data_IF_342203896793
#
_entry.id   IF_342203896793
#
_cell.length_a   1.000
_cell.length_b   1.000
_cell.length_c   1.000
_cell.angle_alpha   90.00
_cell.angle_beta   90.00
_cell.angle_gamma   90.00
#
_symmetry.space_group_name_H-M   'P 1'
#
loop_
_entity.id
_entity.type
_entity.pdbx_description
1 polymer ?
#
# COMPACT_ATOMS: atom_id res chain seq x y z
N UNK A 1 -8.25 7.51 20.06
CA UNK A 1 -8.11 6.00 18.81
C UNK A 1 -8.07 5.03 20.21
N UNK A 2 -8.73 4.07 20.48
CA UNK A 2 -8.57 3.02 21.61
C UNK A 2 -7.88 2.12 20.80
N UNK A 3 -6.56 1.56 22.16
CA UNK A 3 -5.61 0.70 21.83
C UNK A 3 -5.88 -0.62 21.65
N UNK A 4 -7.37 -0.87 21.97
CA UNK A 4 -7.85 -1.88 21.42
C UNK A 4 -8.06 -2.18 20.27
N UNK A 5 -8.70 -1.15 19.09
CA UNK A 5 -8.85 -1.08 17.99
C UNK A 5 -7.41 -1.31 16.84
N UNK A 6 -6.49 -0.57 17.47
CA UNK A 6 -5.23 -0.91 17.16
C UNK A 6 -4.80 -2.17 16.60
N UNK A 7 -4.91 -3.23 18.14
CA UNK A 7 -4.76 -4.02 18.45
C UNK A 7 -5.22 -5.04 17.20
N UNK A 8 -6.72 -4.96 17.05
CA UNK A 8 -7.60 -5.79 16.61
C UNK A 8 -7.08 -5.37 14.98
N UNK A 9 -6.80 -4.21 14.73
CA UNK A 9 -6.63 -4.43 13.02
C UNK A 9 -5.34 -4.86 12.70
N UNK A 10 -4.19 -4.54 13.64
CA UNK A 10 -2.69 -5.27 13.91
C UNK A 10 -3.16 -6.53 13.36
N UNK A 11 -3.54 -7.14 14.77
CA UNK A 11 -4.00 -9.05 14.42
C UNK A 11 -4.61 -9.17 12.87
N UNK A 12 -5.24 -9.00 12.66
CA UNK A 12 -5.99 -9.13 11.33
C UNK A 12 -5.35 -9.17 10.32
N UNK A 13 -4.39 -7.80 10.25
CA UNK A 13 -3.68 -7.44 8.66
C UNK A 13 -2.44 -8.91 9.13
N UNK A 14 -1.02 -9.13 10.62
CA UNK A 14 -0.36 -10.13 10.36
C UNK A 14 -1.09 -11.09 9.99
N UNK A 15 -2.48 -11.51 10.37
CA UNK A 15 -3.16 -12.69 9.80
C UNK A 15 -3.18 -13.14 8.43
N UNK A 16 -3.96 -11.96 7.57
CA UNK A 16 -3.66 -12.00 6.32
C UNK A 16 -2.15 -12.22 5.47
N UNK A 17 -1.13 -11.39 6.02
CA UNK A 17 -0.30 -11.69 5.68
C UNK A 17 0.41 -12.93 5.76
N UNK A 18 0.48 -13.48 6.88
CA UNK A 18 0.62 -15.10 7.35
C UNK A 18 0.16 -15.86 6.53
N UNK A 19 -1.07 -15.79 5.98
CA UNK A 19 -1.66 -16.32 5.17
C UNK A 19 -1.21 -16.35 3.67
N UNK A 20 -1.25 -15.29 2.98
CA UNK A 20 -0.23 -15.29 1.78
C UNK A 20 1.07 -15.49 2.09
N UNK A 21 2.03 -15.59 3.06
CA UNK A 21 3.52 -16.18 2.71
C UNK A 21 2.82 -17.84 2.59
N UNK A 22 1.81 -18.21 3.59
CA UNK A 22 1.85 -19.74 3.50
C UNK A 22 1.35 -20.40 2.05
N UNK A 23 -0.02 -19.61 1.65
CA UNK A 23 -0.59 -19.95 0.53
C UNK A 23 0.99 -19.85 -0.99
N UNK A 24 1.18 -18.72 -1.18
CA UNK A 24 2.90 -18.60 -1.57
C UNK A 24 3.04 -19.80 -1.47
N UNK A 25 4.15 -20.35 -0.46
CA UNK A 25 4.84 -21.86 -0.10
C UNK A 25 4.47 -22.89 -0.66
N UNK A 26 2.90 -23.03 -0.93
CA UNK A 26 1.85 -23.78 -1.49
C UNK A 26 1.62 -23.65 -3.15
N UNK A 27 1.89 -23.18 -3.85
CA UNK A 27 2.07 -22.12 -5.35
C UNK A 27 0.29 -21.95 -5.09
N UNK A 28 -0.35 -21.80 -4.26
CA UNK A 28 -1.76 -21.51 -4.15
C UNK A 28 -2.40 -20.02 -4.38
N UNK A 29 -2.13 -19.64 -5.60
CA UNK A 29 -2.17 -18.41 -6.46
C UNK A 29 -3.50 -17.85 -5.44
N UNK A 30 -4.63 -19.20 -5.96
CA UNK A 30 -6.41 -18.35 -5.77
C UNK A 30 -6.14 -17.91 -4.18
N UNK A 31 -5.82 -18.71 -3.17
CA UNK A 31 -5.99 -17.91 -2.28
C UNK A 31 -5.09 -17.10 -1.91
N UNK A 32 -3.67 -16.71 -2.59
CA UNK A 32 -3.18 -15.84 -2.31
C UNK A 32 -3.98 -14.56 -2.39
N UNK A 33 -4.24 -14.50 -3.73
CA UNK A 33 -5.63 -12.98 -5.02
C UNK A 33 -6.40 -13.06 -3.18
N UNK A 34 -7.42 -13.85 -3.21
CA UNK A 34 -8.37 -14.11 -1.80
C UNK A 34 -7.57 -13.09 -0.94
N UNK A 35 -6.41 -13.95 -0.19
CA UNK A 35 -5.81 -13.37 1.06
C UNK A 35 -5.79 -11.26 0.65
N UNK A 36 -4.57 -11.13 -0.02
CA UNK A 36 -4.77 -9.82 -0.92
C UNK A 36 -5.84 -8.63 -1.25
N UNK A 37 -7.43 -9.53 -1.56
CA UNK A 37 -8.81 -8.74 -1.47
C UNK A 37 -8.41 -8.28 0.34
N UNK A 38 -8.89 -9.43 0.70
CA UNK A 38 -8.96 -9.33 2.40
C UNK A 38 -8.41 -8.38 3.58
N UNK A 39 -6.84 -8.63 2.58
CA UNK A 39 -5.74 -7.44 3.42
C UNK A 39 -6.54 -5.85 2.67
N UNK A 40 -6.72 -6.08 2.01
CA UNK A 40 -7.25 -4.59 0.98
C UNK A 40 -8.61 -4.11 1.36
N UNK A 41 -9.27 -5.13 1.75
CA UNK A 41 -11.37 -5.06 2.18
C UNK A 41 -11.26 -3.70 3.13
N UNK A 42 -10.51 -3.42 4.24
CA UNK A 42 -11.17 -2.14 5.49
C UNK A 42 -10.84 -0.72 4.55
N UNK A 43 -10.15 -0.81 4.03
CA UNK A 43 -9.87 0.36 2.73
C UNK A 43 -11.06 1.14 1.75
N UNK A 44 -12.20 0.03 1.84
CA UNK A 44 -13.20 -0.16 0.82
C UNK A 44 -14.27 -0.58 1.13
N UNK A 45 -14.96 -1.55 2.23
CA UNK A 45 -15.81 -2.40 2.52
C UNK A 45 -16.26 -1.59 3.41
N UNK A 46 -17.34 -0.40 3.50
CA UNK A 46 -17.65 0.22 4.81
C UNK A 46 -18.70 -0.74 5.51
N UNK A 47 -19.43 -1.67 4.59
CA UNK A 47 -20.56 -2.53 5.46
C UNK A 47 -19.46 -4.25 6.30
N UNK A 48 -18.49 -4.18 6.18
CA UNK A 48 -17.71 -4.92 6.90
C UNK A 48 -16.86 -4.36 8.14
N UNK A 49 -16.17 -2.65 7.59
CA UNK A 49 -15.72 -2.54 8.71
C UNK A 49 -15.96 -1.07 9.12
N UNK A 50 -15.65 -0.84 10.31
CA UNK A 50 -15.88 0.55 10.70
C UNK A 50 -14.94 1.85 9.93
N UNK A 51 -15.85 3.00 9.47
CA UNK A 51 -14.63 4.15 9.25
C UNK A 51 -13.68 4.40 10.11
N UNK A 52 -13.50 3.95 11.25
CA UNK A 52 -12.10 4.32 12.38
C UNK A 52 -11.06 3.33 11.83
N UNK A 53 -11.40 2.17 11.27
CA UNK A 53 -10.38 0.75 10.67
C UNK A 53 -9.92 1.68 9.38
N UNK A 54 -10.57 2.35 8.44
CA UNK A 54 -9.60 2.79 7.16
C UNK A 54 -8.70 3.93 7.77
N UNK A 55 -9.38 5.16 8.83
CA UNK A 55 -8.06 5.43 9.48
C UNK A 55 -6.51 5.48 9.47
N UNK A 56 -7.43 4.18 10.92
CA UNK A 56 -6.01 3.61 11.42
C UNK A 56 -5.23 3.17 10.45
N UNK A 57 -5.77 2.08 9.80
CA UNK A 57 -5.24 1.58 8.33
C UNK A 57 -4.20 2.63 7.92
N UNK A 58 -4.80 3.59 7.14
CA UNK A 58 -3.93 4.37 6.10
C UNK A 58 -3.16 4.73 7.10
N UNK A 59 -3.47 5.16 8.51
CA UNK A 59 -2.39 6.00 9.44
C UNK A 59 -0.88 5.46 10.14
N UNK A 60 -1.79 4.44 10.08
CA UNK A 60 -0.53 3.37 11.25
C UNK A 60 0.12 2.15 10.16
N UNK A 61 -0.73 1.37 9.85
CA UNK A 61 -0.34 -0.05 9.37
C UNK A 61 -0.07 0.43 7.61
N UNK A 62 -0.92 1.27 7.42
CA UNK A 62 -0.15 1.30 5.69
C UNK A 62 1.09 1.10 4.93
N UNK A 63 2.01 2.19 5.64
CA UNK A 63 3.29 1.75 4.93
C UNK A 63 4.04 0.60 4.98
N UNK A 64 3.24 0.14 6.53
CA UNK A 64 4.40 -1.54 7.24
C UNK A 64 3.34 -2.16 5.82
N UNK A 65 1.92 -2.06 5.02
CA UNK A 65 1.50 -3.03 4.22
C UNK A 65 1.82 -2.84 3.11
N UNK A 66 2.58 -1.73 2.76
CA UNK A 66 3.05 -1.38 1.40
C UNK A 66 3.65 -2.08 1.07
N UNK A 67 5.04 -2.20 2.68
CA UNK A 67 6.21 -2.62 2.57
C UNK A 67 6.24 -4.24 2.21
N UNK A 68 5.66 -4.80 2.88
CA UNK A 68 4.91 -6.06 2.43
C UNK A 68 4.51 -6.34 1.01
N UNK A 69 3.71 -5.65 0.52
CA UNK A 69 3.31 -5.69 -0.87
C UNK A 69 4.55 -5.44 -1.97
N UNK A 70 5.39 -4.35 -1.51
CA UNK A 70 6.57 -3.74 -2.88
C UNK A 70 7.64 -5.12 -2.53
N UNK A 71 7.87 -5.67 -1.23
CA UNK A 71 8.65 -6.03 -0.83
C UNK A 71 8.45 -7.82 -1.07
N UNK A 72 7.76 -8.48 -0.73
CA UNK A 72 7.41 -9.79 -0.41
C UNK A 72 6.42 -10.55 -1.63
N UNK A 73 5.21 -9.48 -1.94
CA UNK A 73 4.21 -9.83 -3.05
C UNK A 73 4.65 -9.53 -4.54
N UNK A 74 5.50 -9.02 -4.41
CA UNK A 74 5.76 -7.84 -5.86
C UNK A 74 6.96 -8.88 -6.12
N UNK A 75 7.83 -9.69 -5.78
CA UNK A 75 9.06 -9.90 -5.92
C UNK A 75 8.36 -11.82 -5.81
N UNK A 76 8.08 -12.61 -5.19
CA UNK A 76 7.53 -13.97 -4.89
C UNK A 76 5.95 -13.82 -5.76
N UNK A 77 5.06 -13.19 -5.90
CA UNK A 77 3.66 -13.89 -6.27
C UNK A 77 3.33 -12.77 -7.27
N UNK A 78 3.64 -11.93 -7.72
CA UNK A 78 3.55 -10.73 -8.67
C UNK A 78 3.37 -11.45 -10.00
N UNK A 79 4.40 -11.43 -10.41
CA UNK A 79 4.71 -12.90 -11.51
C UNK A 79 3.95 -13.35 -12.10
N UNK A 80 3.05 -14.47 -10.98
CA UNK A 80 2.37 -15.50 -11.07
C UNK A 80 0.47 -15.32 -11.15
N UNK A 81 0.29 -13.53 -10.98
CA UNK A 81 -0.89 -13.30 -10.97
C UNK A 81 -0.96 -12.87 -12.49
N UNK A 82 -2.09 -13.08 -12.54
CA UNK A 82 -3.01 -12.50 -13.74
C UNK A 82 -3.32 -11.25 -14.01
N UNK A 83 -3.28 -10.27 -15.34
CA UNK A 83 -3.86 -9.24 -14.95
C UNK A 83 -4.97 -8.33 -13.98
N UNK A 84 -6.14 -9.64 -14.55
CA UNK A 84 -6.76 -9.14 -14.20
C UNK A 84 -7.20 -9.46 -12.11
N UNK A 85 -6.43 -10.45 -11.50
CA UNK A 85 -6.27 -10.46 -10.07
C UNK A 85 -5.24 -9.53 -9.87
N UNK A 86 -4.10 -9.40 -10.21
CA UNK A 86 -3.25 -8.26 -10.08
C UNK A 86 -4.33 -6.72 -9.61
N UNK A 87 -5.00 -6.46 -10.66
CA UNK A 87 -5.98 -5.46 -10.88
C UNK A 87 -6.86 -5.26 -9.64
N UNK A 88 -7.21 -6.09 -9.22
CA UNK A 88 -8.68 -6.72 -7.93
C UNK A 88 -7.83 -6.71 -6.81
N UNK A 89 -6.50 -7.07 -6.47
CA UNK A 89 -6.33 -7.56 -5.34
C UNK A 89 -4.63 -6.75 -5.19
N UNK A 90 -3.70 -6.51 -5.91
CA UNK A 90 -2.78 -5.73 -6.17
C UNK A 90 -3.04 -4.67 -5.97
N UNK A 91 -3.33 -4.02 -7.31
CA UNK A 91 -3.37 -3.06 -7.84
C UNK A 91 -4.31 -1.73 -7.02
N UNK A 92 -5.30 -2.24 -6.15
CA UNK A 92 -6.09 -1.36 -5.74
C UNK A 92 -5.21 -0.36 -3.52
N UNK A 93 -4.24 -1.44 -3.45
CA UNK A 93 -3.72 -0.69 -2.51
C UNK A 93 -2.71 0.33 -2.94
N UNK A 94 -2.88 1.35 -4.47
CA UNK A 94 -2.20 2.21 -4.62
C UNK A 94 -3.37 3.18 -5.88
N UNK A 95 -4.72 2.60 -5.46
CA UNK A 95 -5.61 3.15 -6.23
C UNK A 95 -6.01 4.52 -5.79
N UNK A 96 -6.15 5.83 -6.77
CA UNK A 96 -6.39 7.11 -6.02
C UNK A 96 -8.13 7.03 -5.30
N UNK A 97 -8.85 6.44 -6.07
CA UNK A 97 -10.22 6.48 -5.68
C UNK A 97 -10.40 5.56 -3.84
N UNK A 98 -9.17 4.68 -3.60
CA UNK A 98 -9.16 4.29 -1.98
C UNK A 98 -8.49 4.59 -1.24
N UNK A 99 -7.16 5.00 -1.73
CA UNK A 99 -6.08 5.52 -0.96
C UNK A 99 -5.46 7.02 -1.49
N UNK A 100 -5.37 7.42 -0.70
CA UNK A 100 -5.09 8.68 -0.93
C UNK A 100 -3.35 8.90 -1.78
N UNK A 101 -3.84 9.41 -2.87
CA UNK A 101 -2.57 9.61 -3.81
C UNK A 101 -1.51 10.06 -3.20
N UNK A 102 -1.05 11.22 -2.27
CA UNK A 102 -0.15 11.66 -0.72
C UNK A 102 0.72 10.41 -0.49
N UNK A 103 -0.40 9.23 0.14
CA UNK A 103 0.38 8.35 0.92
C UNK A 103 0.89 6.91 0.25
N UNK A 104 -0.17 7.02 -1.01
CA UNK A 104 0.59 5.88 -2.06
C UNK A 104 2.15 6.36 -2.88
N UNK A 105 2.20 7.39 -3.08
CA UNK A 105 3.09 8.12 -3.56
C UNK A 105 4.66 7.89 -2.85
N UNK A 106 3.99 8.64 -1.56
CA UNK A 106 5.12 8.37 -0.36
C UNK A 106 5.91 7.04 -0.34
N UNK A 107 4.43 6.05 0.21
CA UNK A 107 5.00 4.35 0.33
C UNK A 107 6.07 4.33 -0.76
N UNK A 108 5.58 4.54 -2.41
CA UNK A 108 6.53 3.50 -3.60
C UNK A 108 7.92 4.55 -3.17
N UNK A 109 8.13 5.93 -3.52
CA UNK A 109 8.99 6.92 -3.24
C UNK A 109 10.31 6.09 -2.36
N UNK A 110 9.54 6.00 -0.89
CA UNK A 110 10.31 5.54 0.56
C UNK A 110 10.82 3.92 -0.27
N UNK A 111 9.91 3.16 -0.89
CA UNK A 111 10.68 1.87 -1.05
C UNK A 111 11.70 1.98 -2.13
N UNK A 112 11.43 2.81 -2.76
CA UNK A 112 12.74 3.28 -4.19
C UNK A 112 14.07 3.28 -3.25
N UNK A 113 13.81 4.42 -2.81
CA UNK A 113 14.75 4.93 -2.17
C UNK A 113 15.52 4.07 -0.94
N UNK A 114 14.99 3.02 -0.40
CA UNK A 114 15.45 2.20 0.24
C UNK A 114 15.77 0.81 -0.06
N UNK A 115 15.31 0.50 -1.52
CA UNK A 115 15.40 -0.40 -2.41
C UNK A 115 16.77 -0.21 -3.05
N UNK A 116 17.61 1.41 -3.51
CA UNK A 116 18.05 1.52 -4.45
C UNK A 116 19.48 1.04 -3.75
N UNK A 117 19.84 1.28 -2.41
CA UNK A 117 20.83 1.34 -1.63
C UNK A 117 21.18 -0.25 -1.60
N UNK A 118 20.17 -1.06 -1.84
CA UNK A 118 20.67 -2.62 -1.60
C UNK A 118 21.06 -3.42 -3.14
N UNK A 119 20.64 -2.71 -4.07
CA UNK A 119 21.10 -3.62 -5.82
C UNK A 119 22.68 -2.89 -5.96
N UNK A 120 23.05 -2.63 -4.28
CA UNK A 120 24.55 -2.19 -4.34
C UNK A 120 25.38 -3.38 -3.61
N UNK A 121 24.54 -4.65 -3.12
CA UNK A 121 24.65 -5.54 -2.63
C UNK A 121 25.49 -6.52 -3.95
N UNK A 122 26.36 -6.95 -3.11
CA UNK A 122 27.06 -8.40 -3.93
C UNK A 122 26.37 -9.83 -4.42
N UNK A 123 24.86 -10.37 -3.57
CA UNK A 123 24.48 -10.95 -3.61
C UNK A 123 23.42 -11.02 -5.32
N UNK A 124 23.70 -11.29 -5.95
CA UNK A 124 22.80 -11.96 -7.05
C UNK A 124 21.49 -11.88 -6.69
N UNK A 125 20.86 -12.68 -6.00
CA UNK A 125 19.53 -13.29 -5.81
C UNK A 125 18.73 -12.06 -4.91
N UNK A 126 19.42 -11.12 -3.70
CA UNK A 126 18.82 -9.91 -3.59
C UNK A 126 19.07 -9.05 -4.41
N UNK A 127 19.97 -9.22 -5.49
CA UNK A 127 19.69 -7.93 -6.30
C UNK A 127 18.70 -8.28 -7.35
N UNK A 128 18.26 -9.36 -7.50
CA UNK A 128 16.94 -9.81 -8.62
C UNK A 128 15.76 -9.19 -7.43
N UNK A 129 15.81 -9.84 -6.69
CA UNK A 129 14.81 -9.04 -5.78
C UNK A 129 13.83 -7.57 -5.95
N UNK A 130 15.21 -7.14 -5.87
CA UNK A 130 15.31 -5.33 -5.40
C UNK A 130 15.43 -5.27 -7.02
N UNK A 131 15.47 -5.62 -7.69
CA UNK A 131 14.85 -5.23 -9.27
C UNK A 131 13.61 -5.40 -9.70
N UNK A 132 13.10 -6.37 -9.12
CA UNK A 132 11.45 -6.66 -9.21
C UNK A 132 11.00 -5.75 -8.39
N UNK A 133 11.01 -5.48 -7.07
CA UNK A 133 10.34 -4.50 -6.02
C UNK A 133 10.55 -2.98 -7.25
N UNK A 134 11.73 -2.73 -7.59
CA UNK A 134 11.92 -1.30 -7.95
C UNK A 134 11.27 -1.40 -9.14
N UNK A 135 11.36 -2.55 -10.28
CA UNK A 135 10.15 -2.16 -11.22
C UNK A 135 8.79 -2.12 -11.02
N UNK A 136 8.01 -2.86 -9.92
CA UNK A 136 6.95 -2.50 -9.68
C UNK A 136 6.58 -1.25 -9.03
N UNK A 137 7.69 -0.44 -8.15
CA UNK A 137 7.44 0.91 -8.00
C UNK A 137 7.33 1.58 -8.57
N UNK A 138 7.67 1.56 -10.46
CA UNK A 138 7.91 2.53 -11.18
C UNK A 138 6.33 2.19 -12.10
N UNK A 139 6.27 0.81 -12.44
CA UNK A 139 4.69 0.88 -12.78
C UNK A 139 3.90 1.18 -12.21
N UNK A 140 3.64 1.21 -10.46
CA UNK A 140 2.51 2.34 -10.05
C UNK A 140 2.77 3.40 -9.63
N UNK A 141 3.86 3.90 -10.07
CA UNK A 141 4.38 5.32 -10.00
C UNK A 141 3.52 5.94 -11.40
N UNK A 142 4.13 5.31 -12.18
CA UNK A 142 3.45 5.76 -13.71
C UNK A 142 2.00 5.84 -13.55
N UNK A 143 1.62 4.54 -12.93
CA UNK A 143 0.23 4.21 -12.97
C UNK A 143 -0.93 5.48 -12.21
N UNK A 144 -0.22 6.57 -11.42
CA UNK A 144 -0.96 6.73 -10.04
C UNK A 144 -0.51 8.49 -10.63
N UNK A 145 0.85 8.57 -11.63
CA UNK A 145 0.83 9.77 -12.33
C UNK A 145 -0.48 9.97 -13.56
N UNK A 146 -0.44 8.77 -14.52
CA UNK A 146 -1.26 8.92 -15.11
C UNK A 146 -3.04 9.11 -14.67
N UNK A 147 -3.20 8.72 -13.61
CA UNK A 147 -4.65 8.87 -13.08
C UNK A 147 -4.81 10.08 -12.57
N UNK A 148 -3.56 11.46 -12.18
CA UNK A 148 -3.53 12.74 -11.95
C UNK A 148 -3.07 12.72 -10.74
N UNK A 149 -3.04 11.72 -10.11
CA UNK A 149 -1.94 11.56 -8.67
C UNK A 149 -1.43 13.01 -8.49
N UNK A 150 -0.48 13.52 -8.96
CA UNK A 150 0.45 14.25 -8.47
C UNK A 150 -0.78 15.60 -8.37
N UNK A 151 -1.61 15.94 -9.08
CA UNK A 151 -2.36 16.98 -9.28
C UNK A 151 -3.43 16.92 -7.63
N UNK A 152 -3.91 15.40 -7.71
CA UNK A 152 -4.46 15.01 -5.71
C UNK A 152 -3.45 15.81 -4.94
N UNK A 153 -2.02 15.37 -4.94
CA UNK A 153 -1.56 15.62 -3.60
C UNK A 153 -1.25 16.84 -3.86
N UNK A 154 -1.24 17.90 -4.55
CA UNK A 154 -1.20 19.31 -5.14
C UNK A 154 -2.31 19.91 -4.23
N UNK A 155 -3.18 19.23 -4.87
CA UNK A 155 -4.61 19.72 -3.99
C UNK A 155 -5.09 19.43 -2.65
N UNK A 156 -4.39 18.38 -1.97
CA UNK A 156 -4.27 18.02 -0.56
C UNK A 156 -3.30 18.60 0.25
N UNK A 157 -2.42 19.40 -0.65
CA UNK A 157 -1.46 20.34 0.42
C UNK A 157 -2.39 21.99 0.33
N UNK A 158 -2.62 22.12 -0.36
CA UNK A 158 -3.18 23.89 -0.49
C UNK A 158 -4.69 23.84 0.15
N UNK A 159 -5.39 22.34 0.29
CA UNK A 159 -6.25 22.57 1.38
C UNK A 159 -6.17 22.25 2.97
N UNK A 160 -5.27 21.98 3.11
CA UNK A 160 -4.28 21.58 4.19
C UNK A 160 -3.99 23.23 4.44
N UNK A 161 -2.88 24.21 4.03
CA UNK A 161 -2.73 25.66 3.63
C UNK A 161 -4.06 26.46 4.38
N UNK A 162 -5.10 26.47 3.08
CA UNK A 162 -6.20 26.80 3.60
C UNK A 162 -7.06 26.69 4.80
N UNK A 163 -6.71 25.28 5.64
CA UNK A 163 -7.77 25.25 6.88
C UNK A 163 -6.52 26.58 7.47
N UNK A 164 -5.33 26.26 7.69
CA UNK A 164 -4.28 26.53 8.43
C UNK A 164 -4.89 27.85 8.48
N UNK A 165 -4.67 28.91 7.46
CA UNK A 165 -5.00 29.71 6.98
C UNK A 165 -6.49 30.59 7.70
N UNK A 166 -7.77 29.87 7.64
CA UNK A 166 -8.86 29.90 8.12
C UNK A 166 -8.73 29.62 9.73
N UNK A 167 -8.06 28.72 10.22
CA UNK A 167 -7.77 28.49 11.52
C UNK A 167 -7.06 29.82 12.03
N UNK A 168 -6.20 30.63 11.64
CA UNK A 168 -5.80 31.60 12.37
C UNK A 168 -6.18 33.07 12.24
N UNK A 169 -6.90 33.02 10.91
CA UNK A 169 -8.43 34.56 10.91
C UNK A 169 -9.17 34.33 11.81
N UNK A 170 -9.35 33.17 12.28
CA UNK A 170 -10.41 33.32 13.73
C UNK A 170 -10.08 33.14 14.85
N UNK A 171 -8.66 33.66 14.97
CA UNK A 171 -8.03 33.84 16.61
C UNK A 171 -7.95 35.25 16.28
N UNK A 172 -8.19 35.86 15.40
CA UNK A 172 -7.74 37.31 15.58
C UNK A 172 -9.27 38.48 15.89
#
# INVERSE_FOLDING_TARGET
>A
MTNAEVQRLRAYIDARKRNIEAAERRYDIQTVVAELRELSAPLYSPDRFSSSWKTLYLEVFYRDVANFLLGFVAVHIEICLSEHDREQAFDIFFDSEIVPSSRAISALVSTLSTTKTRTKTPDKTAREDAEASITQCIRLLEKAVAAGGVQDVVDELLMEEQVWINFELIKL
#
